data_IF_192091010648
#
_entry.id   IF_192091010648
#
_cell.length_a   1.000
_cell.length_b   1.000
_cell.length_c   1.000
_cell.angle_alpha   90.00
_cell.angle_beta   90.00
_cell.angle_gamma   90.00
#
_symmetry.space_group_name_H-M   'P 1'
#
loop_
_entity.id
_entity.type
_entity.pdbx_description
1 polymer ?
#
# COMPACT_ATOMS: atom_id res chain seq x y z
N UNK A 1 -1.55 -78.07 61.79
CA UNK A 1 0.16 -77.07 61.14
C UNK A 1 0.33 -77.29 59.54
N UNK A 2 0.73 -76.45 59.24
CA UNK A 2 1.51 -75.35 59.56
C UNK A 2 1.09 -73.73 59.83
N UNK A 3 1.70 -73.10 60.05
CA UNK A 3 1.95 -71.74 60.41
C UNK A 3 2.34 -71.03 58.83
N UNK A 4 1.55 -70.05 58.13
CA UNK A 4 2.52 -69.12 57.31
C UNK A 4 2.86 -67.60 57.70
N UNK A 5 3.91 -67.92 57.65
CA UNK A 5 4.83 -66.46 58.30
C UNK A 5 4.89 -65.48 57.73
N UNK A 6 5.08 -64.17 58.31
CA UNK A 6 4.53 -63.01 57.90
C UNK A 6 6.24 -62.51 57.19
N UNK A 7 5.78 -61.69 55.59
CA UNK A 7 7.35 -61.39 54.88
C UNK A 7 7.97 -60.44 55.83
N UNK A 8 9.02 -60.27 55.80
CA UNK A 8 10.07 -59.19 55.86
C UNK A 8 9.88 -57.64 55.46
N UNK A 9 10.31 -56.79 56.34
CA UNK A 9 9.98 -55.21 56.20
C UNK A 9 11.55 -54.75 55.01
N UNK A 10 11.00 -54.50 54.10
CA UNK A 10 12.14 -54.11 53.89
C UNK A 10 12.37 -52.36 53.94
N UNK A 11 13.49 -52.16 53.92
CA UNK A 11 13.73 -50.75 54.36
C UNK A 11 13.61 -49.98 53.42
N UNK A 12 13.26 -48.42 53.10
CA UNK A 12 13.19 -47.67 52.05
C UNK A 12 14.58 -47.26 51.86
N UNK A 13 14.60 -46.53 50.58
CA UNK A 13 16.21 -46.55 50.13
C UNK A 13 16.50 -44.76 50.37
N UNK A 14 17.42 -44.81 50.89
CA UNK A 14 18.24 -43.21 51.37
C UNK A 14 18.11 -42.38 49.85
N UNK A 15 17.36 -40.68 50.11
CA UNK A 15 16.92 -40.08 49.24
C UNK A 15 18.26 -39.41 49.09
N UNK A 16 18.59 -39.41 47.38
CA UNK A 16 19.98 -38.45 47.55
C UNK A 16 20.34 -37.20 47.50
N UNK A 17 20.48 -36.56 48.31
CA UNK A 17 20.67 -34.65 48.35
C UNK A 17 21.39 -34.18 46.76
N UNK A 18 20.22 -33.41 46.44
CA UNK A 18 21.00 -32.70 45.20
C UNK A 18 22.11 -31.75 45.23
N UNK A 19 23.46 -31.89 44.79
CA UNK A 19 24.79 -31.22 44.66
C UNK A 19 24.46 -29.64 44.17
N UNK A 20 24.67 -28.50 44.94
CA UNK A 20 24.58 -27.43 44.77
C UNK A 20 25.02 -26.47 43.25
N UNK A 21 25.88 -27.52 42.62
CA UNK A 21 26.29 -27.04 41.38
C UNK A 21 25.49 -25.97 39.94
N UNK A 22 24.62 -27.52 40.21
CA UNK A 22 23.37 -27.53 39.20
C UNK A 22 22.75 -25.38 39.07
N UNK A 23 22.66 -24.90 39.86
CA UNK A 23 22.17 -23.90 40.13
C UNK A 23 22.55 -22.33 39.45
N UNK A 24 24.02 -22.58 39.57
CA UNK A 24 24.72 -21.47 38.88
C UNK A 24 24.88 -21.31 37.58
N UNK A 25 25.21 -22.50 36.67
CA UNK A 25 24.49 -22.67 34.95
C UNK A 25 23.45 -22.12 34.69
N UNK A 26 22.38 -22.62 35.72
CA UNK A 26 20.45 -22.07 35.46
C UNK A 26 20.61 -20.48 35.15
N UNK A 27 21.34 -19.57 36.23
CA UNK A 27 21.18 -18.61 35.94
C UNK A 27 22.38 -17.69 34.99
N UNK A 28 23.19 -18.06 34.93
CA UNK A 28 24.32 -17.66 33.47
C UNK A 28 23.69 -17.70 32.43
N UNK A 29 22.71 -18.79 32.10
CA UNK A 29 22.24 -19.25 30.70
C UNK A 29 21.13 -18.26 30.63
N UNK A 30 20.26 -18.37 31.42
CA UNK A 30 18.86 -17.29 31.41
C UNK A 30 19.44 -15.64 30.93
N UNK A 31 20.70 -15.14 31.74
CA UNK A 31 21.17 -13.84 31.51
C UNK A 31 21.46 -13.77 30.49
N UNK A 32 22.80 -14.98 29.40
CA UNK A 32 22.91 -14.79 27.99
C UNK A 32 21.64 -14.84 27.22
N UNK A 33 20.33 -15.77 27.14
CA UNK A 33 19.26 -15.49 26.85
C UNK A 33 18.44 -14.41 26.59
N UNK A 34 18.36 -13.59 27.88
CA UNK A 34 17.69 -12.03 27.75
C UNK A 34 18.00 -11.04 27.39
N UNK A 35 20.19 -11.14 27.21
CA UNK A 35 20.30 -9.73 26.77
C UNK A 35 20.59 -10.49 24.89
N UNK A 36 20.46 -11.12 24.75
CA UNK A 36 20.06 -11.93 23.30
C UNK A 36 18.83 -11.47 22.52
N UNK A 37 17.63 -11.36 23.92
CA UNK A 37 16.31 -11.19 23.23
C UNK A 37 15.93 -9.66 23.28
N UNK A 38 17.01 -9.11 24.20
CA UNK A 38 16.85 -7.85 24.08
C UNK A 38 17.35 -6.61 22.33
N UNK A 39 18.22 -7.57 22.53
CA UNK A 39 19.37 -7.02 20.73
C UNK A 39 18.39 -7.10 19.66
N UNK A 40 17.76 -8.61 20.04
CA UNK A 40 17.10 -8.92 18.53
C UNK A 40 15.57 -8.03 18.56
N UNK A 41 14.76 -7.61 20.09
CA UNK A 41 13.73 -7.08 19.68
C UNK A 41 14.35 -5.33 18.98
N UNK A 42 15.42 -5.12 20.04
CA UNK A 42 15.94 -3.95 19.27
C UNK A 42 16.28 -3.50 17.85
N UNK A 43 16.93 -4.45 17.04
CA UNK A 43 17.26 -5.08 15.71
C UNK A 43 15.47 -5.00 15.01
N UNK A 44 15.00 -5.56 15.72
CA UNK A 44 13.11 -5.86 15.01
C UNK A 44 12.63 -4.50 14.99
N UNK A 45 12.47 -3.63 15.56
CA UNK A 45 12.45 -2.16 16.13
C UNK A 45 12.64 -1.39 15.01
N UNK A 46 13.93 -1.56 14.93
CA UNK A 46 14.45 -0.76 13.80
C UNK A 46 14.16 -0.85 12.46
N UNK A 47 14.51 -2.45 12.11
CA UNK A 47 13.91 -2.72 10.79
C UNK A 47 12.66 -2.26 10.52
N UNK A 48 11.46 -2.24 11.72
CA UNK A 48 10.36 -2.08 11.18
C UNK A 48 10.58 -1.03 11.18
N UNK A 49 11.33 0.38 11.34
CA UNK A 49 11.35 1.77 10.88
C UNK A 49 11.89 2.57 9.86
N UNK A 50 12.79 1.64 9.08
CA UNK A 50 13.73 1.87 7.22
C UNK A 50 13.17 0.90 6.70
N UNK A 51 12.36 0.13 6.92
CA UNK A 51 11.71 -0.76 5.68
C UNK A 51 10.40 0.49 4.95
N UNK A 52 9.92 0.74 4.01
CA UNK A 52 8.76 1.24 4.08
C UNK A 52 8.45 2.75 3.40
N UNK A 53 9.79 3.34 3.15
CA UNK A 53 9.56 5.03 2.44
C UNK A 53 9.74 4.84 1.17
N UNK A 54 8.45 5.37 0.96
CA UNK A 54 7.89 5.43 -0.94
C UNK A 54 8.92 5.74 -1.98
N UNK A 55 9.34 4.86 -2.56
CA UNK A 55 10.08 4.97 -3.34
C UNK A 55 10.31 6.36 -4.20
N UNK A 56 10.52 7.08 -4.74
CA UNK A 56 10.51 8.20 -5.20
C UNK A 56 12.03 8.55 -6.19
N UNK A 57 12.15 9.23 -7.30
CA UNK A 57 11.07 8.90 -8.18
C UNK A 57 10.00 7.44 -8.49
N UNK A 58 9.20 7.21 -8.93
CA UNK A 58 8.36 6.17 -8.62
C UNK A 58 8.58 5.62 -10.00
N UNK A 59 8.95 4.15 -10.49
CA UNK A 59 9.41 3.75 -11.95
C UNK A 59 8.58 2.97 -12.38
N UNK A 60 7.40 3.80 -13.35
CA UNK A 60 6.62 2.92 -14.28
C UNK A 60 7.36 2.07 -15.28
N UNK A 61 6.60 0.86 -15.23
CA UNK A 61 7.34 0.17 -16.47
C UNK A 61 8.67 -0.38 -16.41
N UNK A 62 8.85 -0.69 -15.11
CA UNK A 62 10.25 -1.24 -14.80
C UNK A 62 10.79 -2.31 -16.98
N UNK A 63 12.26 -2.36 -17.19
CA UNK A 63 12.49 -3.98 -18.48
C UNK A 63 12.53 -4.38 -17.74
N UNK A 64 10.95 -5.05 -17.85
CA UNK A 64 10.56 -6.46 -17.78
C UNK A 64 11.20 -7.67 -18.27
N UNK A 65 11.74 -8.44 -17.50
CA UNK A 65 12.74 -9.56 -18.44
C UNK A 65 11.94 -10.59 -19.24
N UNK A 66 11.63 -10.20 -20.79
CA UNK A 66 11.11 -11.28 -21.41
C UNK A 66 11.33 -12.47 -21.42
N UNK A 67 11.10 -12.96 -19.87
CA UNK A 67 10.86 -14.42 -20.07
C UNK A 67 9.57 -15.03 -20.25
N UNK A 68 9.25 -16.05 -20.78
CA UNK A 68 7.91 -16.69 -21.48
C UNK A 68 7.14 -16.94 -20.22
N UNK A 69 7.01 -15.76 -19.70
CA UNK A 69 5.41 -15.66 -18.92
C UNK A 69 4.31 -16.00 -19.60
N UNK A 70 3.05 -16.72 -18.50
CA UNK A 70 2.21 -17.36 -19.00
C UNK A 70 1.41 -16.28 -19.70
N UNK A 71 1.85 -15.85 -20.29
CA UNK A 71 0.60 -15.12 -21.76
C UNK A 71 -0.79 -15.64 -20.97
N UNK A 72 -1.66 -14.90 -20.96
CA UNK A 72 -3.19 -14.96 -20.85
C UNK A 72 -3.75 -16.12 -21.90
N UNK A 73 -4.61 -17.13 -21.37
CA UNK A 73 -5.20 -18.15 -22.68
C UNK A 73 -6.00 -16.88 -23.86
N UNK A 74 -6.38 -17.17 -24.63
CA UNK A 74 -7.05 -16.54 -25.40
C UNK A 74 -8.58 -16.55 -24.87
N UNK A 75 -9.00 -15.20 -24.86
CA UNK A 75 -10.47 -15.22 -24.12
C UNK A 75 -10.21 -15.75 -22.71
N UNK A 76 -9.26 -15.78 -21.84
CA UNK A 76 -8.75 -15.16 -20.75
C UNK A 76 -8.98 -14.05 -20.41
N UNK A 77 -9.82 -13.79 -19.40
CA UNK A 77 -9.77 -12.06 -18.59
C UNK A 77 -8.34 -12.31 -17.71
N UNK A 78 -7.69 -10.91 -17.67
CA UNK A 78 -6.93 -10.54 -16.96
C UNK A 78 -7.40 -10.69 -15.70
N UNK A 79 -8.40 -9.85 -14.97
CA UNK A 79 -9.02 -9.92 -14.04
C UNK A 79 -10.26 -10.59 -14.24
N UNK A 80 -10.46 -12.15 -13.13
CA UNK A 80 -11.48 -12.82 -12.45
C UNK A 80 -12.22 -12.81 -11.66
N UNK A 81 -13.07 -12.44 -11.50
CA UNK A 81 -14.30 -12.35 -10.32
C UNK A 81 -15.02 -13.59 -9.90
N UNK A 82 -15.36 -14.28 -8.90
CA UNK A 82 -15.65 -15.96 -8.23
C UNK A 82 -17.12 -15.65 -8.33
N UNK A 83 -17.49 -16.14 -8.39
CA UNK A 83 -19.35 -16.23 -8.11
C UNK A 83 -19.11 -16.45 -6.57
N UNK A 84 -20.31 -15.15 -6.48
CA UNK A 84 -20.29 -14.99 -4.81
C UNK A 84 -21.43 -16.33 -3.81
N UNK A 85 -20.32 -16.89 -2.69
CA UNK A 85 -20.51 -18.36 -2.15
C UNK A 85 -21.26 -18.19 -0.43
N UNK A 86 -21.79 -17.69 -0.48
CA UNK A 86 -22.31 -16.93 1.04
C UNK A 86 -21.93 -17.59 2.41
N UNK A 87 -22.06 -18.89 2.19
CA UNK A 87 -21.36 -20.18 3.46
C UNK A 87 -20.04 -19.83 3.29
N UNK A 88 -19.42 -20.09 2.13
CA UNK A 88 -17.84 -19.92 2.26
C UNK A 88 -17.43 -18.65 2.24
N UNK A 89 -17.70 -17.51 1.88
CA UNK A 89 -17.28 -15.87 2.20
C UNK A 89 -17.56 -15.94 3.95
N UNK A 90 -19.27 -16.36 4.04
CA UNK A 90 -19.17 -16.56 5.80
C UNK A 90 -18.30 -16.84 6.60
N UNK A 91 -17.54 -18.16 6.09
CA UNK A 91 -16.36 -19.07 6.96
C UNK A 91 -15.05 -18.03 6.91
N UNK A 92 -15.14 -17.84 5.51
CA UNK A 92 -13.85 -16.68 5.42
C UNK A 92 -13.75 -15.58 5.91
N UNK A 93 -14.34 -14.88 6.07
CA UNK A 93 -14.62 -13.57 6.99
C UNK A 93 -14.56 -13.65 8.41
N UNK A 94 -14.87 -15.30 8.78
CA UNK A 94 -14.69 -15.47 10.46
C UNK A 94 -13.29 -16.38 10.14
N UNK A 95 -12.63 -17.06 9.67
CA UNK A 95 -11.17 -16.80 9.29
C UNK A 95 -10.50 -15.97 9.52
N UNK A 96 -10.95 -14.69 8.87
CA UNK A 96 -10.02 -13.84 8.71
C UNK A 96 -9.99 -12.42 9.46
N UNK A 97 -10.95 -13.19 10.67
CA UNK A 97 -11.16 -12.05 11.97
C UNK A 97 -9.67 -11.76 12.89
N UNK A 98 -8.62 -12.58 12.92
CA UNK A 98 -7.48 -12.20 13.60
C UNK A 98 -6.82 -11.07 12.79
N UNK A 99 -7.18 -11.29 11.39
CA UNK A 99 -6.59 -10.05 10.26
C UNK A 99 -7.22 -9.03 10.57
N UNK A 100 -8.55 -8.83 10.36
CA UNK A 100 -8.88 -7.80 10.89
C UNK A 100 -8.60 -7.08 11.86
N UNK A 101 -8.20 -7.41 12.94
CA UNK A 101 -7.91 -7.29 14.48
C UNK A 101 -6.46 -6.83 14.28
N UNK A 102 -5.77 -7.29 13.78
CA UNK A 102 -4.52 -7.41 13.92
C UNK A 102 -3.95 -6.44 13.14
N UNK A 103 -4.65 -5.71 12.35
CA UNK A 103 -4.34 -4.48 11.13
C UNK A 103 -5.70 -3.07 11.51
N UNK A 104 -6.46 -3.34 12.60
CA UNK A 104 -7.31 -2.46 12.34
C UNK A 104 -8.03 -1.94 11.19
N UNK A 105 -8.17 -2.84 10.24
CA UNK A 105 -9.28 -2.68 9.16
C UNK A 105 -10.36 -3.82 8.74
N UNK A 106 -11.46 -3.39 8.79
CA UNK A 106 -12.56 -4.79 8.52
C UNK A 106 -12.25 -5.02 6.87
N UNK A 107 -11.94 -4.19 6.32
CA UNK A 107 -11.88 -4.92 4.71
C UNK A 107 -11.09 -5.75 4.43
N UNK A 108 -9.87 -6.30 5.66
CA UNK A 108 -8.90 -7.23 5.36
C UNK A 108 -9.87 -8.66 5.48
N UNK A 109 -9.45 -9.95 4.49
CA UNK A 109 -10.35 -10.82 4.18
C UNK A 109 -11.53 -10.68 4.46
N UNK A 110 -12.14 -9.66 4.28
CA UNK A 110 -14.11 -9.85 4.10
C UNK A 110 -14.73 -10.16 3.09
N UNK A 111 -14.19 -11.18 1.72
CA UNK A 111 -14.18 -11.40 0.71
C UNK A 111 -15.70 -10.59 0.05
N UNK A 112 -15.67 -9.39 0.35
CA UNK A 112 -16.30 -8.96 -0.57
C UNK A 112 -15.66 -7.38 -0.94
N UNK A 113 -15.20 -7.40 -2.54
CA UNK A 113 -13.86 -6.61 -3.14
C UNK A 113 -15.08 -5.82 -3.67
N UNK A 114 -15.05 -4.56 -3.35
CA UNK A 114 -15.55 -3.78 -4.01
C UNK A 114 -14.89 -3.05 -5.84
N UNK A 115 -16.19 -2.21 -6.00
CA UNK A 115 -15.31 -2.45 -8.10
C UNK A 115 -14.22 -1.40 -7.66
N UNK A 116 -13.62 -0.27 -7.04
CA UNK A 116 -12.94 0.80 -6.43
C UNK A 116 -11.65 -0.06 -6.29
N UNK A 117 -11.56 -1.08 -5.60
CA UNK A 117 -10.35 -1.81 -5.41
C UNK A 117 -10.07 -2.81 -6.75
N UNK A 118 -11.31 -3.14 -7.42
CA UNK A 118 -10.90 -3.90 -9.04
C UNK A 118 -10.10 -2.83 -9.69
N UNK A 119 -10.79 -1.41 -9.89
CA UNK A 119 -10.21 -0.51 -10.43
C UNK A 119 -8.58 0.03 -10.35
N UNK A 120 -8.72 0.50 -8.96
CA UNK A 120 -7.19 0.47 -8.87
C UNK A 120 -6.17 -0.99 -9.13
N UNK A 121 -6.28 -1.89 -8.75
CA UNK A 121 -5.74 -2.65 -9.60
C UNK A 121 -5.57 -3.05 -10.97
N UNK A 122 -6.47 -3.06 -11.51
CA UNK A 122 -6.81 -2.57 -12.98
C UNK A 122 -5.65 -1.85 -13.78
N UNK A 123 -6.05 -0.37 -12.91
CA UNK A 123 -5.08 0.72 -13.32
C UNK A 123 -3.71 0.58 -13.16
N UNK A 124 -3.11 -0.40 -11.95
CA UNK A 124 -1.67 -0.52 -11.43
C UNK A 124 -0.90 -1.32 -12.58
N UNK A 125 -1.89 -2.35 -13.02
CA UNK A 125 -1.43 -3.62 -13.74
C UNK A 125 -1.05 -2.80 -14.90
N UNK A 126 -2.39 -2.22 -15.30
CA UNK A 126 -2.03 -1.34 -16.81
C UNK A 126 -0.87 -0.31 -17.12
N UNK A 127 -0.71 0.69 -16.02
CA UNK A 127 0.26 1.34 -15.70
C UNK A 127 1.90 0.55 -16.39
N UNK A 128 1.81 -0.77 -14.87
CA UNK A 128 2.84 -1.19 -15.02
C UNK A 128 3.03 -1.87 -16.06
N UNK A 129 2.27 -2.34 -17.37
CA UNK A 129 2.57 -3.01 -18.49
C UNK A 129 2.73 -4.67 -17.97
N UNK A 130 1.78 -5.09 -17.09
CA UNK A 130 1.46 -6.29 -16.37
C UNK A 130 0.60 -7.28 -16.65
N UNK A 131 0.48 -7.17 -18.73
CA UNK A 131 -0.93 -7.75 -18.88
C UNK A 131 -0.99 -8.67 -18.99
N UNK A 132 0.53 -9.77 -18.27
CA UNK A 132 0.54 -11.26 -18.54
C UNK A 132 0.24 -11.68 -16.71
N UNK A 133 0.04 -11.08 -16.30
CA UNK A 133 -0.38 -10.91 -14.59
C UNK A 133 -2.21 -11.71 -14.37
N UNK A 134 -2.64 -12.85 -13.87
CA UNK A 134 -3.72 -12.98 -13.68
C UNK A 134 -4.29 -12.43 -12.25
N UNK A 135 -5.17 -11.88 -12.05
CA UNK A 135 -5.99 -11.34 -10.89
C UNK A 135 -7.22 -12.25 -10.52
N UNK A 136 -7.53 -12.85 -9.85
CA UNK A 136 -8.62 -13.52 -9.40
C UNK A 136 -9.08 -12.97 -7.77
N UNK A 137 -10.24 -12.63 -7.79
CA UNK A 137 -11.23 -12.01 -7.09
C UNK A 137 -12.06 -12.58 -6.62
N UNK A 138 -12.20 -13.22 -5.42
CA UNK A 138 -12.64 -14.35 -4.20
C UNK A 138 -13.17 -15.51 -5.38
N UNK A 139 -12.06 -16.16 -6.20
CA UNK A 139 -11.95 -17.23 -7.33
C UNK A 139 -11.20 -18.32 -7.15
N UNK A 140 -11.50 -19.25 -7.22
CA UNK A 140 -11.47 -20.73 -7.23
C UNK A 140 -11.47 -21.46 -7.94
N UNK A 141 -10.11 -21.70 -8.84
CA UNK A 141 -9.75 -22.25 -9.98
C UNK A 141 -8.13 -22.86 -10.03
N UNK A 142 -8.62 -24.52 -9.45
CA UNK A 142 -7.33 -24.81 -9.06
C UNK A 142 -6.99 -25.62 -10.78
N UNK A 143 -8.26 -25.78 -11.40
CA UNK A 143 -7.31 -26.51 -12.59
C UNK A 143 -6.59 -25.42 -13.42
N UNK A 144 -7.24 -24.21 -13.78
CA UNK A 144 -6.58 -23.06 -14.06
C UNK A 144 -5.01 -22.79 -13.57
N UNK A 145 -4.98 -22.66 -12.46
CA UNK A 145 -3.43 -22.70 -11.50
C UNK A 145 -2.33 -24.04 -12.19
N UNK A 146 -2.98 -25.22 -12.16
CA UNK A 146 -2.33 -25.81 -12.36
C UNK A 146 -1.94 -25.85 -14.30
N UNK A 147 -2.72 -25.69 -14.93
CA UNK A 147 -2.39 -25.03 -16.21
C UNK A 147 -1.63 -23.29 -16.36
N UNK A 148 -1.66 -23.06 -15.64
CA UNK A 148 -0.55 -21.82 -15.11
C UNK A 148 0.84 -22.35 -14.94
N UNK A 149 0.94 -22.98 -13.65
CA UNK A 149 1.87 -23.71 -13.25
C UNK A 149 2.77 -24.31 -14.38
N UNK A 150 2.10 -25.31 -15.17
CA UNK A 150 2.39 -25.94 -16.23
C UNK A 150 3.19 -24.93 -17.50
N UNK A 151 2.14 -23.87 -17.43
CA UNK A 151 2.99 -22.80 -18.72
C UNK A 151 3.81 -22.00 -18.46
N UNK A 152 4.28 -21.67 -17.58
CA UNK A 152 4.58 -20.74 -16.83
C UNK A 152 6.16 -21.58 -17.05
N UNK A 153 6.44 -20.77 -18.32
CA UNK A 153 8.09 -21.38 -18.64
C UNK A 153 9.20 -20.15 -17.89
N UNK A 154 9.05 -19.10 -17.85
CA UNK A 154 9.60 -18.25 -16.48
C UNK A 154 10.29 -18.81 -15.35
N UNK A 155 9.66 -19.63 -14.87
CA UNK A 155 10.43 -20.32 -13.41
C UNK A 155 11.07 -21.61 -14.05
N UNK A 156 12.14 -21.77 -13.50
CA UNK A 156 12.89 -23.23 -14.01
C UNK A 156 11.96 -24.07 -13.60
N UNK A 157 11.90 -25.16 -14.42
CA UNK A 157 11.54 -26.48 -14.19
C UNK A 157 11.38 -27.02 -13.49
N UNK A 158 12.73 -27.57 -12.50
CA UNK A 158 13.11 -27.56 -10.75
C UNK A 158 12.09 -27.46 -9.96
N UNK A 159 12.18 -25.60 -9.94
CA UNK A 159 11.66 -25.35 -8.82
C UNK A 159 9.96 -24.95 -9.54
N UNK A 160 9.56 -25.00 -10.75
CA UNK A 160 7.89 -25.37 -10.88
C UNK A 160 7.20 -26.35 -10.43
N UNK A 161 8.31 -27.45 -10.26
CA UNK A 161 7.70 -28.99 -10.47
C UNK A 161 8.15 -29.53 -8.69
N UNK A 162 8.81 -28.49 -8.38
CA UNK A 162 9.04 -29.01 -6.57
C UNK A 162 7.99 -27.96 -5.97
N UNK A 163 9.08 -26.66 -5.92
CA UNK A 163 7.87 -25.88 -4.77
C UNK A 163 6.96 -25.43 -5.76
N UNK A 164 6.49 -24.73 -7.12
CA UNK A 164 5.46 -24.33 -7.74
C UNK A 164 4.11 -25.71 -7.57
N UNK A 165 4.50 -27.21 -7.37
CA UNK A 165 3.63 -27.88 -7.40
C UNK A 165 3.32 -28.03 -5.74
N UNK A 166 3.90 -27.81 -4.81
CA UNK A 166 3.58 -27.00 -3.26
C UNK A 166 2.37 -26.60 -3.29
N UNK A 167 2.72 -24.90 -4.01
CA UNK A 167 1.94 -23.75 -3.86
C UNK A 167 0.77 -24.36 -4.24
N UNK A 168 0.62 -25.09 -5.99
CA UNK A 168 -0.30 -25.20 -6.56
C UNK A 168 -1.46 -26.26 -5.45
N UNK A 169 -0.98 -27.20 -5.09
CA UNK A 169 -1.34 -28.41 -4.09
C UNK A 169 -2.09 -27.48 -3.01
N UNK A 170 -1.13 -26.58 -2.27
CA UNK A 170 -1.83 -25.54 -1.24
C UNK A 170 -2.80 -25.11 -1.37
N UNK A 171 -3.19 -24.17 -3.15
CA UNK A 171 -4.08 -23.87 -3.27
C UNK A 171 -5.39 -24.52 -3.71
N UNK A 172 -5.17 -26.24 -4.06
CA UNK A 172 -5.83 -26.77 -4.39
C UNK A 172 -6.70 -27.62 -3.14
N UNK A 173 -5.79 -27.49 -1.91
CA UNK A 173 -6.74 -28.15 -0.89
C UNK A 173 -6.98 -27.39 0.27
N UNK A 174 -6.50 -26.36 0.06
CA UNK A 174 -6.82 -25.10 1.42
C UNK A 174 -6.93 -23.61 0.15
N UNK A 175 -8.51 -23.34 -0.02
CA UNK A 175 -8.80 -22.80 -0.97
C UNK A 175 -8.87 -21.09 -0.34
N UNK A 176 -7.44 -20.66 -0.99
CA UNK A 176 -7.22 -18.68 -0.03
C UNK A 176 -8.65 -17.94 0.52
N UNK A 177 -10.10 -18.48 -0.46
CA UNK A 177 -11.25 -17.85 -0.19
C UNK A 177 -11.61 -18.28 1.61
N UNK A 178 -11.26 -19.70 2.48
CA UNK A 178 -11.41 -20.34 3.14
C UNK A 178 -9.98 -19.78 4.02
N UNK A 179 -8.90 -20.17 3.61
CA UNK A 179 -7.84 -20.61 4.67
C UNK A 179 -6.46 -19.69 4.20
N UNK A 180 -6.59 -18.58 3.85
CA UNK A 180 -5.26 -17.70 3.09
C UNK A 180 -5.97 -16.16 3.25
N UNK A 181 -5.01 -15.42 2.78
CA UNK A 181 -5.43 -14.29 2.42
C UNK A 181 -4.88 -13.25 0.89
N UNK A 182 -5.25 -12.00 0.74
CA UNK A 182 -4.66 -11.94 -0.44
C UNK A 182 -2.95 -11.91 -1.03
N UNK A 183 -2.66 -12.73 -1.68
CA UNK A 183 -1.59 -13.31 -2.00
C UNK A 183 -1.26 -13.26 -3.82
N UNK A 184 0.15 -13.02 -3.99
CA UNK A 184 0.84 -13.09 -5.43
C UNK A 184 1.71 -14.54 -5.16
N UNK A 185 1.01 -15.57 -6.15
CA UNK A 185 2.13 -16.85 -6.57
C UNK A 185 2.99 -16.52 -7.57
N UNK A 186 3.86 -16.18 -7.84
CA UNK A 186 5.41 -16.29 -8.77
C UNK A 186 5.37 -17.47 -9.75
N UNK A 187 4.83 -18.55 -9.21
CA UNK A 187 4.63 -20.06 -9.89
C UNK A 187 4.15 -19.87 -10.86
N UNK A 188 2.30 -19.24 -10.96
CA UNK A 188 1.76 -19.40 -11.62
C UNK A 188 1.37 -17.52 -12.42
N UNK A 189 1.96 -16.47 -11.95
CA UNK A 189 1.80 -15.55 -12.07
C UNK A 189 0.08 -14.62 -11.96
N UNK A 190 -0.24 -15.19 -10.67
CA UNK A 190 -1.26 -15.10 -10.29
C UNK A 190 -1.69 -14.38 -8.77
N UNK A 191 -1.79 -13.08 -8.78
CA UNK A 191 -2.74 -12.78 -7.64
C UNK A 191 -4.00 -13.14 -7.43
N UNK A 192 -4.42 -13.64 -6.07
CA UNK A 192 -5.59 -13.89 -5.12
C UNK A 192 -5.72 -12.41 -4.50
N UNK A 193 -6.96 -12.29 -4.46
CA UNK A 193 -7.59 -11.34 -3.83
C UNK A 193 -8.98 -11.30 -3.28
N UNK A 194 -8.88 -11.01 -1.67
CA UNK A 194 -10.45 -11.64 -0.70
C UNK A 194 -10.57 -10.30 -0.10
N UNK A 195 -9.23 -9.50 0.19
CA UNK A 195 -9.61 -7.78 0.91
C UNK A 195 -9.98 -6.83 -0.03
N UNK A 196 -10.47 -6.63 1.06
CA UNK A 196 -11.17 -4.82 -0.20
C UNK A 196 -10.56 -3.66 0.19
N UNK A 197 -9.31 -3.43 0.15
CA UNK A 197 -8.12 -2.73 0.52
C UNK A 197 -7.55 -2.57 -0.78
N UNK A 198 -7.67 -1.14 -1.27
CA UNK A 198 -6.37 -1.09 -2.36
C UNK A 198 -5.47 -0.84 -2.47
N UNK A 199 -4.93 -0.61 -1.48
CA UNK A 199 -3.14 -1.17 -1.14
C UNK A 199 -2.83 -2.04 -1.22
N UNK A 200 -3.47 -2.98 -0.68
CA UNK A 200 -3.66 -4.96 -0.49
C UNK A 200 -3.06 -4.99 -1.52
N UNK A 201 -4.27 -4.86 -2.51
CA UNK A 201 -4.04 -5.23 -4.39
C UNK A 201 -2.87 -5.01 -4.44
N UNK A 202 -2.68 -3.72 -4.26
CA UNK A 202 -1.29 -2.80 -4.84
C UNK A 202 -0.09 -3.53 -4.43
N UNK A 203 -0.07 -3.69 -3.15
CA UNK A 203 0.98 -4.28 -2.67
C UNK A 203 1.41 -5.70 -3.21
N UNK A 204 0.11 -6.60 -3.98
CA UNK A 204 0.71 -7.88 -4.69
C UNK A 204 1.10 -7.20 -5.68
N UNK A 205 0.37 -6.57 -6.74
CA UNK A 205 0.85 -5.73 -7.47
C UNK A 205 2.22 -5.32 -7.70
N UNK A 206 2.50 -5.04 -7.02
CA UNK A 206 4.43 -4.60 -6.42
C UNK A 206 4.88 -6.18 -6.80
N UNK A 207 4.29 -7.36 -5.58
CA UNK A 207 5.11 -8.35 -6.35
C UNK A 207 5.26 -8.89 -7.35
N UNK A 208 4.11 -8.79 -8.11
CA UNK A 208 3.99 -9.39 -9.67
C UNK A 208 5.02 -8.17 -10.44
N UNK A 209 5.02 -7.14 -10.14
CA UNK A 209 5.98 -6.09 -11.03
C UNK A 209 7.83 -6.37 -10.60
N UNK A 210 8.05 -6.53 -9.17
CA UNK A 210 9.37 -7.19 -8.76
C UNK A 210 9.72 -8.72 -9.26
N UNK A 211 8.87 -9.53 -9.48
CA UNK A 211 9.07 -11.01 -9.82
C UNK A 211 9.26 -10.67 -11.32
N UNK A 212 8.60 -9.87 -11.98
CA UNK A 212 8.73 -9.90 -13.42
C UNK A 212 9.77 -9.45 -13.59
N UNK A 213 10.92 -8.70 -13.11
CA UNK A 213 11.89 -8.24 -13.51
C UNK A 213 13.09 -8.94 -13.26
N UNK A 214 12.97 -10.57 -12.60
CA UNK A 214 14.01 -11.29 -11.84
C UNK A 214 14.11 -12.50 -13.50
N UNK A 215 15.57 -12.53 -13.17
CA UNK A 215 15.92 -13.40 -14.30
C UNK A 215 15.80 -14.92 -14.13
N UNK A 216 15.88 -14.99 -12.73
CA UNK A 216 16.09 -16.27 -11.82
C UNK A 216 14.31 -16.46 -11.28
N UNK A 217 13.30 -16.00 -11.03
CA UNK A 217 12.00 -15.76 -10.71
C UNK A 217 11.95 -17.19 -10.00
N UNK A 218 11.76 -18.49 -10.19
CA UNK A 218 12.31 -19.42 -9.15
C UNK A 218 13.23 -19.31 -8.05
N UNK A 219 14.24 -19.23 -8.53
CA UNK A 219 15.24 -19.22 -7.12
C UNK A 219 14.99 -18.19 -6.39
N UNK A 220 14.93 -16.77 -6.78
CA UNK A 220 14.31 -15.44 -6.21
C UNK A 220 12.73 -15.94 -5.05
N UNK A 221 11.99 -16.60 -5.74
CA UNK A 221 10.74 -17.29 -5.29
C UNK A 221 11.35 -18.16 -4.05
N UNK A 222 11.93 -19.09 -4.35
CA UNK A 222 11.94 -20.17 -2.77
C UNK A 222 13.48 -19.59 -2.13
N UNK A 223 14.15 -18.29 -2.38
CA UNK A 223 15.51 -18.07 -1.85
C UNK A 223 14.18 -16.64 -0.71
N UNK A 224 13.34 -16.18 -1.67
CA UNK A 224 12.30 -15.10 -0.80
C UNK A 224 11.32 -15.85 0.58
N UNK A 225 11.43 -17.02 0.14
CA UNK A 225 10.56 -17.89 1.57
C UNK A 225 11.12 -18.19 2.66
N UNK A 226 12.68 -18.13 2.55
CA UNK A 226 12.97 -18.16 3.85
C UNK A 226 13.20 -17.46 5.01
N UNK A 227 13.13 -17.59 6.35
CA UNK A 227 13.08 -16.98 7.28
C UNK A 227 13.96 -15.57 7.19
N UNK A 228 13.68 -14.59 7.49
CA UNK A 228 14.69 -12.95 7.20
C UNK A 228 14.87 -12.56 6.03
N UNK A 229 15.07 -13.59 5.09
CA UNK A 229 15.10 -13.34 3.06
C UNK A 229 13.69 -12.84 2.74
N UNK A 230 12.43 -13.56 3.21
CA UNK A 230 10.92 -12.84 3.23
C UNK A 230 10.98 -11.36 3.56
N UNK A 231 11.27 -10.72 3.79
CA UNK A 231 11.26 -9.00 4.36
C UNK A 231 11.66 -8.55 3.41
N UNK A 232 12.64 -8.97 2.40
CA UNK A 232 13.39 -8.50 0.82
C UNK A 232 12.22 -8.12 -0.12
N UNK A 233 11.50 -9.19 -0.29
CA UNK A 233 10.29 -8.90 -1.56
C UNK A 233 9.26 -8.33 -0.87
N UNK A 234 8.80 -8.91 0.49
CA UNK A 234 7.59 -7.77 0.88
C UNK A 234 7.95 -6.11 1.15
N UNK A 235 9.21 -5.72 1.40
CA UNK A 235 9.86 -4.33 1.72
C UNK A 235 9.24 -3.69 0.04
N UNK A 236 9.86 -4.41 -1.00
CA UNK A 236 9.75 -3.92 -1.88
C UNK A 236 8.39 -3.47 -2.75
N UNK A 237 7.73 -4.64 -2.76
CA UNK A 237 6.28 -4.67 -2.81
C UNK A 237 5.29 -3.71 -1.94
N UNK A 238 5.69 -3.22 -0.75
CA UNK A 238 5.10 -2.02 -0.08
C UNK A 238 5.62 -1.31 -0.48
N UNK A 239 6.89 -1.01 -0.54
CA UNK A 239 7.73 0.27 -1.07
C UNK A 239 7.05 0.58 -2.80
N UNK A 240 6.88 -0.50 -3.27
CA UNK A 240 6.03 0.14 -5.02
C UNK A 240 5.07 0.60 -4.80
N UNK A 241 3.93 -0.46 -3.79
CA UNK A 241 2.45 0.57 -3.74
C UNK A 241 2.35 1.75 -3.27
N UNK A 242 3.71 2.17 -1.65
CA UNK A 242 3.35 3.50 -1.34
C UNK A 242 4.00 4.38 -2.44
N UNK A 243 4.96 4.11 -3.15
CA UNK A 243 5.22 5.28 -4.49
C UNK A 243 4.87 5.14 -5.76
N UNK A 244 3.71 4.13 -6.07
CA UNK A 244 2.37 4.32 -7.02
C UNK A 244 1.84 5.45 -6.13
N UNK A 245 1.33 5.18 -5.05
CA UNK A 245 -0.09 6.13 -4.65
C UNK A 245 0.50 7.55 -4.57
N UNK A 246 2.10 7.61 -4.32
CA UNK A 246 2.73 8.98 -4.26
C UNK A 246 2.62 9.83 -5.70
N UNK A 247 2.95 8.59 -6.59
CA UNK A 247 3.47 9.59 -8.12
C UNK A 247 1.97 9.62 -8.31
N UNK A 248 1.01 9.04 -8.41
CA UNK A 248 -0.19 9.53 -8.66
C UNK A 248 -1.37 10.25 -8.08
N UNK A 249 -0.23 10.87 -7.33
CA UNK A 249 -0.26 11.95 -6.13
C UNK A 249 -2.00 11.79 -4.89
N UNK A 250 -2.44 10.06 -4.90
CA UNK A 250 -3.68 9.91 -4.17
C UNK A 250 -2.97 9.76 -2.72
N UNK A 251 -2.93 11.04 -2.16
CA UNK A 251 -2.67 11.50 -0.62
C UNK A 251 -3.33 10.30 0.54
N UNK A 252 -4.88 10.56 -0.13
CA UNK A 252 -5.95 10.24 0.68
C UNK A 252 -6.17 8.36 0.59
N UNK A 253 -5.53 7.50 -0.32
CA UNK A 253 -5.01 6.15 -0.19
C UNK A 253 -3.63 5.89 -0.02
N UNK A 254 -2.57 6.41 -0.14
CA UNK A 254 -1.17 6.45 0.61
C UNK A 254 -1.74 7.16 2.02
N UNK A 255 -2.51 7.67 2.59
CA UNK A 255 -2.51 7.85 4.03
C UNK A 255 -3.28 6.28 4.82
N UNK A 256 -4.47 5.95 3.83
CA UNK A 256 -4.49 4.46 4.39
C UNK A 256 -3.17 3.16 4.04
N UNK A 257 -3.34 3.65 3.26
CA UNK A 257 -1.46 2.15 2.92
C UNK A 257 -0.65 2.54 3.64
N UNK A 258 -0.46 3.64 4.52
CA UNK A 258 0.69 3.62 5.76
C UNK A 258 -0.32 2.96 6.98
N UNK A 259 -0.94 3.12 6.77
CA UNK A 259 -2.25 2.77 8.11
C UNK A 259 -2.03 0.99 8.19
N UNK A 260 -1.60 0.48 6.68
CA UNK A 260 -2.39 -0.96 6.82
C UNK A 260 -0.72 -1.51 6.58
N UNK A 261 -0.22 -1.04 5.26
CA UNK A 261 0.97 -1.71 5.12
C UNK A 261 2.42 -1.85 6.31
N UNK A 262 1.82 -1.15 6.63
CA UNK A 262 3.02 -0.44 7.69
C UNK A 262 2.83 -1.94 8.84
N UNK A 263 1.53 -2.21 9.60
CA UNK A 263 1.08 -2.84 10.57
C UNK A 263 1.67 -4.55 9.87
N UNK A 264 1.16 -4.72 8.64
CA UNK A 264 1.01 -5.93 7.76
C UNK A 264 2.65 -6.25 7.34
N UNK A 265 3.86 -5.62 6.80
CA UNK A 265 4.71 -6.08 7.05
C UNK A 265 5.46 -5.94 8.57
N UNK A 266 5.16 -5.36 9.25
CA UNK A 266 5.38 -5.64 10.77
C UNK A 266 5.34 -7.59 10.91
N UNK A 267 3.86 -7.70 10.47
CA UNK A 267 3.97 -9.77 10.68
C UNK A 267 5.04 -10.65 10.59
N UNK A 268 5.39 -9.69 8.91
CA UNK A 268 6.44 -10.71 8.79
C UNK A 268 7.69 -10.55 9.36
N UNK A 269 7.91 -9.70 9.83
CA UNK A 269 9.30 -9.41 10.56
C UNK A 269 9.34 -10.37 12.21
N UNK A 270 7.50 -10.51 12.52
CA UNK A 270 7.75 -11.66 13.28
C UNK A 270 7.85 -13.42 12.97
N UNK A 271 7.12 -12.94 12.04
CA UNK A 271 7.44 -14.73 11.00
C UNK A 271 8.71 -14.75 10.69
N UNK A 272 9.59 -14.19 10.28
CA UNK A 272 11.25 -14.44 10.52
C UNK A 272 11.44 -14.46 11.75
N UNK A 273 11.37 -13.57 12.92
CA UNK A 273 11.75 -13.95 13.73
C UNK A 273 11.45 -14.92 14.77
N UNK A 274 10.21 -15.41 14.87
CA UNK A 274 9.57 -16.48 15.42
C UNK A 274 10.42 -17.91 15.33
N UNK A 275 11.21 -18.61 14.35
CA UNK A 275 12.26 -19.22 14.34
C UNK A 275 13.32 -19.40 15.41
N UNK A 276 13.46 -18.04 15.41
CA UNK A 276 14.94 -17.84 16.63
C UNK A 276 14.39 -17.70 17.95
N UNK A 277 13.10 -17.50 18.18
CA UNK A 277 12.48 -17.21 20.03
C UNK A 277 11.70 -18.84 20.46
N UNK A 278 12.82 -19.11 21.75
CA UNK A 278 11.75 -19.75 22.11
C UNK A 278 10.53 -19.27 23.17
N UNK A 279 9.31 -19.86 22.48
CA UNK A 279 7.76 -19.72 22.95
C UNK A 279 7.65 -18.29 23.28
N UNK A 280 6.49 -17.61 22.48
CA UNK A 280 5.71 -16.18 22.87
C UNK A 280 5.37 -16.04 21.17
N UNK A 281 4.74 -16.88 20.11
CA UNK A 281 4.57 -16.26 19.05
C UNK A 281 3.32 -14.80 18.96
N UNK A 282 2.45 -14.56 20.21
CA UNK A 282 1.85 -13.70 20.56
C UNK A 282 2.35 -12.49 20.90
N UNK A 283 3.41 -12.80 21.98
CA UNK A 283 4.10 -11.80 21.86
C UNK A 283 5.67 -11.01 20.93
N UNK A 284 6.11 -12.18 20.29
CA UNK A 284 6.68 -11.33 19.10
C UNK A 284 5.49 -10.40 18.43
N UNK A 285 4.36 -10.89 18.01
CA UNK A 285 3.68 -10.42 16.88
C UNK A 285 3.59 -8.94 17.82
N UNK A 286 2.90 -8.82 18.84
CA UNK A 286 2.53 -7.83 19.66
C UNK A 286 3.81 -7.18 19.48
N UNK A 287 4.82 -7.58 19.84
CA UNK A 287 6.01 -6.69 19.90
C UNK A 287 6.57 -6.23 18.63
N UNK A 288 5.97 -6.49 17.14
CA UNK A 288 6.50 -6.15 15.80
C UNK A 288 4.88 -5.28 15.34
N UNK A 289 3.82 -5.67 15.50
CA UNK A 289 2.67 -5.27 15.22
C UNK A 289 2.57 -3.73 15.30
N UNK A 290 2.38 -3.63 16.65
CA UNK A 290 2.36 -1.98 18.21
C UNK A 290 3.20 -0.79 17.18
N UNK A 291 4.80 -1.23 17.12
CA UNK A 291 5.56 -0.45 16.48
C UNK A 291 5.15 -0.45 15.21
N UNK A 292 4.80 -1.39 14.57
CA UNK A 292 4.38 -1.34 12.61
C UNK A 292 2.97 -0.21 13.23
N UNK A 293 2.44 -0.35 13.83
CA UNK A 293 0.97 0.79 13.87
C UNK A 293 1.72 2.23 13.71
N UNK A 294 2.01 2.29 14.52
CA UNK A 294 2.80 3.10 15.35
C UNK A 294 3.22 3.74 13.98
N UNK A 295 4.04 3.67 13.59
CA UNK A 295 4.88 3.83 12.73
C UNK A 295 4.25 4.44 11.42
N UNK A 296 3.36 3.39 10.79
CA UNK A 296 2.45 3.79 10.02
C UNK A 296 1.46 5.21 10.46
N UNK A 297 1.02 5.03 11.51
CA UNK A 297 -0.03 6.33 12.33
C UNK A 297 1.17 7.40 11.47
N UNK A 298 2.00 7.33 12.34
CA UNK A 298 3.11 8.49 12.34
C UNK A 298 3.68 8.94 10.56
N UNK A 299 3.85 8.27 9.54
CA UNK A 299 3.82 8.31 8.39
C UNK A 299 2.80 9.20 7.57
N UNK A 300 1.71 8.23 8.00
CA UNK A 300 0.47 8.66 7.36
C UNK A 300 -0.04 10.46 7.65
N UNK A 301 0.41 10.98 8.97
CA UNK A 301 0.13 12.20 8.98
C UNK A 301 1.07 13.19 8.86
N UNK A 302 2.15 12.66 8.42
CA UNK A 302 3.45 13.62 7.50
C UNK A 302 2.97 13.30 5.88
N UNK A 303 2.10 12.65 5.03
CA UNK A 303 1.40 12.26 3.86
C UNK A 303 0.41 13.79 3.81
N UNK A 304 -0.51 13.34 5.29
CA UNK A 304 -1.97 14.26 5.44
C UNK A 304 -0.91 15.59 5.07
N UNK A 305 -0.43 16.48 6.65
CA UNK A 305 0.38 17.29 6.64
C UNK A 305 0.95 18.13 4.80
N UNK A 306 1.66 17.32 4.54
CA UNK A 306 1.89 17.68 2.61
C UNK A 306 1.17 17.65 2.16
N UNK A 307 -0.27 17.33 1.88
CA UNK A 307 -1.47 17.45 1.22
C UNK A 307 -1.74 18.80 1.60
N UNK A 308 -2.15 19.02 2.93
CA UNK A 308 -2.42 19.82 3.34
C UNK A 308 -1.52 21.58 3.04
N UNK A 309 -0.40 21.04 2.96
CA UNK A 309 0.71 22.29 2.89
C UNK A 309 0.62 22.47 1.32
N UNK A 310 0.14 21.65 0.46
CA UNK A 310 0.34 21.71 -1.64
C UNK A 310 -1.25 22.40 -1.75
N UNK A 311 -2.19 22.26 -0.97
CA UNK A 311 -3.45 22.84 -0.77
C UNK A 311 -3.62 24.17 -0.69
N UNK A 312 -2.71 24.46 0.50
CA UNK A 312 -2.44 25.74 0.64
C UNK A 312 -1.87 26.51 0.24
N UNK A 313 -0.74 26.34 -0.42
CA UNK A 313 0.15 26.61 -1.41
C UNK A 313 -0.63 26.91 -2.84
N UNK A 314 -1.46 25.97 -3.28
CA UNK A 314 -1.93 26.55 -4.50
C UNK A 314 -3.10 27.63 -4.55
N UNK A 315 -3.87 27.53 -3.43
CA UNK A 315 -5.22 28.37 -2.82
C UNK A 315 -4.16 29.75 -2.63
N UNK A 316 -3.01 29.91 -2.38
CA UNK A 316 -2.57 31.30 -2.46
C UNK A 316 -1.80 31.66 -3.51
N UNK A 317 -1.51 30.40 -4.81
CA UNK A 317 -1.24 30.89 -6.10
C UNK A 317 -2.57 31.20 -6.82
N UNK A 318 -3.19 30.84 -6.70
CA UNK A 318 -5.06 31.30 -7.22
C UNK A 318 -5.12 33.00 -6.81
N UNK A 319 -5.10 32.77 -5.03
CA UNK A 319 -5.25 34.60 -4.92
C UNK A 319 -4.28 35.44 -5.08
N UNK A 320 -3.52 35.08 -5.70
CA UNK A 320 -2.14 35.82 -6.32
C UNK A 320 -2.35 35.95 -7.74
N UNK A 321 -2.85 34.94 -8.58
CA UNK A 321 -3.20 35.52 -9.49
C UNK A 321 -4.55 36.32 -10.16
N UNK A 322 -5.85 35.84 -9.48
CA UNK A 322 -6.66 36.55 -9.51
C UNK A 322 -6.34 38.16 -9.24
N UNK A 323 -5.56 38.47 -8.20
CA UNK A 323 -5.30 39.76 -7.77
C UNK A 323 -4.38 40.47 -9.28
N UNK A 324 -3.92 39.51 -9.72
CA UNK A 324 -2.88 40.58 -11.02
C UNK A 324 -3.72 40.49 -12.21
N UNK A 325 -5.11 39.85 -12.27
CA UNK A 325 -5.51 40.37 -13.55
C UNK A 325 -5.74 42.02 -13.66
N UNK A 326 -5.69 42.39 -15.12
CA UNK A 326 -5.83 44.24 -14.91
C UNK A 326 -7.58 44.34 -15.00
N UNK A 327 -8.20 44.56 -14.07
CA UNK A 327 -9.12 45.06 -14.64
C UNK A 327 -9.50 45.40 -15.93
N UNK A 328 -10.21 45.18 -16.76
CA UNK A 328 -10.67 45.59 -18.47
C UNK A 328 -10.62 47.26 -18.12
N UNK A 329 -10.41 48.15 -18.69
CA UNK A 329 -10.01 50.07 -17.93
C UNK A 329 -11.44 50.20 -18.71
N UNK A 330 -11.96 50.73 -17.84
CA UNK A 330 -13.10 51.38 -17.99
C UNK A 330 -12.08 52.99 -18.39
N UNK A 331 -10.63 53.05 -19.22
CA UNK A 331 -10.04 53.64 -19.74
C UNK A 331 -9.86 54.16 -21.32
N UNK A 332 -10.98 52.99 -22.01
CA UNK A 332 -11.95 52.90 -23.50
C UNK A 332 -12.48 54.46 -23.70
N UNK A 333 -13.26 55.15 -22.83
CA UNK A 333 -14.40 55.61 -22.81
C UNK A 333 -13.83 57.22 -23.17
N UNK A 334 -12.99 57.38 -22.04
CA UNK A 334 -12.10 58.76 -22.30
C UNK A 334 -11.04 58.82 -22.95
N UNK A 335 -10.38 57.86 -23.53
CA UNK A 335 -9.59 57.99 -24.32
C UNK A 335 -9.52 58.23 -25.61
N UNK A 336 -10.91 57.80 -26.08
CA UNK A 336 -11.46 57.74 -27.21
C UNK A 336 -11.91 59.24 -27.89
N UNK A 337 -13.07 59.63 -25.89
CA UNK A 337 -13.42 61.30 -26.08
C UNK A 337 -12.14 62.45 -26.17
N UNK A 338 -11.01 62.18 -25.47
CA UNK A 338 -10.07 63.21 -25.68
C UNK A 338 -9.28 62.67 -27.06
N UNK A 339 -8.86 61.83 -27.95
CA UNK A 339 -8.82 61.89 -29.08
C UNK A 339 -9.46 62.52 -30.12
N UNK A 340 -11.25 62.01 -29.76
CA UNK A 340 -11.54 62.71 -30.96
C UNK A 340 -11.90 64.38 -31.14
N UNK A 341 -11.59 64.95 -29.56
CA UNK A 341 -11.73 66.32 -29.37
C UNK A 341 -9.96 66.83 -30.05
N UNK A 342 -9.32 66.07 -29.53
CA UNK A 342 -7.89 66.48 -30.28
C UNK A 342 -7.79 66.38 -32.06
N UNK A 343 -8.74 65.55 -32.93
CA UNK A 343 -8.90 65.83 -34.01
C UNK A 343 -9.87 67.04 -34.80
N UNK A 344 -10.63 67.15 -33.71
CA UNK A 344 -11.40 68.82 -34.07
C UNK A 344 -11.07 70.09 -34.16
N UNK A 345 -10.07 70.34 -33.00
CA UNK A 345 -9.20 71.26 -32.90
C UNK A 345 -8.02 71.51 -34.09
N UNK A 346 -7.44 70.41 -34.67
CA UNK A 346 -6.57 70.45 -35.92
C UNK A 346 -7.38 70.53 -37.54
N UNK A 347 -8.43 70.41 -37.32
CA UNK A 347 -9.10 70.75 -38.65
C UNK A 347 -9.52 72.17 -38.84
N UNK A 348 -9.52 73.18 -38.26
CA UNK A 348 -9.75 74.81 -38.47
C UNK A 348 -8.81 75.41 -39.08
N UNK A 349 -9.00 75.92 -40.05
CA UNK A 349 -8.21 76.66 -41.28
C UNK A 349 -8.12 77.98 -40.83
N UNK A 350 -7.13 78.47 -40.67
CA UNK A 350 -6.57 80.33 -40.17
C UNK A 350 -7.45 81.13 -41.27
N UNK A 351 -8.20 81.83 -40.75
CA UNK A 351 -8.70 82.98 -41.40
C UNK A 351 -9.93 83.79 -40.75
N UNK A 352 -9.45 85.16 -40.72
CA UNK A 352 -10.37 86.35 -40.60
C UNK A 352 -11.54 87.00 -39.00
N UNK A 353 -11.63 87.96 -38.98
CA UNK A 353 -10.92 89.29 -38.96
C UNK A 353 -11.94 89.59 -38.31
N UNK A 354 -11.62 90.99 -37.48
CA UNK A 354 -12.47 92.18 -37.01
C UNK A 354 -14.00 92.03 -36.43
N UNK A 355 -14.20 92.97 -35.73
CA UNK A 355 -15.64 94.10 -35.41
C UNK A 355 -16.52 93.68 -34.43
N UNK A 356 -16.54 94.31 -32.89
CA UNK A 356 -17.17 95.07 -32.73
C UNK A 356 -19.27 94.70 -32.80
N UNK A 357 -19.78 94.22 -32.14
CA UNK A 357 -20.57 95.59 -31.32
C UNK A 357 -21.30 95.13 -30.37
N UNK A 358 -22.06 95.92 -29.21
CA UNK A 358 -22.78 95.69 -28.00
C UNK A 358 -24.41 94.85 -28.15
N UNK A 359 -24.70 94.02 -27.31
CA UNK A 359 -26.18 94.02 -26.60
C UNK A 359 -26.43 93.30 -26.23
N UNK A 360 -26.36 93.49 -24.50
CA UNK A 360 -27.62 93.56 -23.55
C UNK A 360 -29.00 92.79 -23.90
N UNK A 361 -29.40 92.07 -22.30
CA UNK A 361 -30.59 91.38 -22.12
C UNK A 361 -30.83 90.56 -22.21
N UNK A 362 -31.37 89.31 -21.79
CA UNK A 362 -32.29 89.46 -20.22
C UNK A 362 -32.12 87.63 -19.80
N UNK A 363 -33.09 88.25 -18.22
CA UNK A 363 -34.10 87.41 -17.37
C UNK A 363 -34.21 86.03 -17.59
N UNK A 364 -33.84 84.66 -16.54
CA UNK A 364 -34.67 84.53 -15.74
C UNK A 364 -35.41 83.12 -16.39
N UNK A 365 -35.67 82.23 -15.69
CA UNK A 365 -36.74 82.03 -14.81
C UNK A 365 -36.25 80.43 -14.80
N UNK A 366 -36.85 80.15 -13.13
CA UNK A 366 -36.80 78.74 -12.23
C UNK A 366 -38.02 78.86 -13.25
N UNK A 367 -38.23 77.01 -13.14
CA UNK A 367 -39.54 76.11 -11.63
C UNK A 367 -38.84 74.93 -11.88
N UNK A 368 -39.88 74.67 -10.54
CA UNK A 368 -39.64 73.58 -10.00
C UNK A 368 -40.72 72.64 -10.20
N UNK A 369 -40.90 71.25 -9.57
CA UNK A 369 -41.85 70.04 -9.18
C UNK A 369 -42.00 68.88 -10.17
N UNK A 370 -41.85 67.40 -9.62
CA UNK A 370 -42.57 67.27 -8.44
C UNK A 370 -41.65 66.15 -8.19
#
# INVERSE_FOLDING_TARGET
MPQKEPPDTEHPPLSPTPFPGCFLMSFLQRKSAQKTMWLLLGFCLLCSTVSGCATTPYVYQPALIQSPEPLLAEGEPQIARGKRRPVIDGIGWVVGIPGKVLLWDRRIDNHNISPETEATIAAYLEKNGLEQVKVRINEYDPVGEWKRLRRNKAVGWGWRYTAGTLTALSYTLLPGRIIGGDNYNPFTNTISLYSDHPAVALHEGGHAKDFGTRKYKGTYAVAGALPVVSLWPEAIATNDALGYLRAEEDYELEEEAYQVLYPAYATYIAGAATPFLPYGDLAVKAGTVIPGHLAGRWKAREVKQEQLARHARSELQQVSATQTEPKPNQMDENSQQIQQAHFEQAARPEGQVMQTDNSVKQMQFNQAGE
#
